data_IF_217988435414
#
_entry.id   IF_217988435414
#
_cell.length_a   1.000
_cell.length_b   1.000
_cell.length_c   1.000
_cell.angle_alpha   90.00
_cell.angle_beta   90.00
_cell.angle_gamma   90.00
#
_symmetry.space_group_name_H-M   'P 1'
#
loop_
_entity.id
_entity.type
_entity.pdbx_description
1 polymer ?
#
# COMPACT_ATOMS: atom_id res chain seq x y z
N UNK A 1 1.80 -45.84 -27.28
CA UNK A 1 2.79 -45.61 -27.28
C UNK A 1 4.36 -45.64 -27.70
N UNK A 2 4.66 -46.69 -27.62
CA UNK A 2 5.91 -47.31 -28.30
C UNK A 2 6.23 -46.33 -29.68
N UNK A 3 5.13 -45.88 -30.90
CA UNK A 3 5.18 -45.72 -31.78
C UNK A 3 5.52 -43.82 -31.29
N UNK A 4 5.21 -43.52 -30.89
CA UNK A 4 5.80 -41.69 -30.35
C UNK A 4 6.82 -41.84 -30.27
N UNK A 5 7.49 -42.61 -28.97
CA UNK A 5 9.14 -43.01 -28.66
C UNK A 5 9.74 -42.92 -29.63
N UNK A 6 10.05 -44.25 -30.51
CA UNK A 6 10.55 -44.44 -31.79
C UNK A 6 10.50 -42.84 -32.43
N UNK A 7 9.30 -42.22 -32.71
CA UNK A 7 9.29 -41.34 -33.53
C UNK A 7 9.88 -39.91 -33.05
N UNK A 8 9.67 -39.96 -32.21
CA UNK A 8 10.92 -38.62 -31.00
C UNK A 8 12.22 -39.11 -31.51
N UNK A 9 12.90 -40.15 -31.23
CA UNK A 9 14.18 -41.41 -31.48
C UNK A 9 14.40 -40.60 -32.67
N UNK A 10 14.11 -40.84 -33.80
CA UNK A 10 13.87 -40.83 -35.41
C UNK A 10 14.26 -39.32 -35.48
N UNK A 11 13.35 -38.19 -34.89
CA UNK A 11 13.20 -37.02 -34.56
C UNK A 11 14.46 -36.38 -34.14
N UNK A 12 15.02 -36.85 -32.88
CA UNK A 12 16.21 -36.26 -32.34
C UNK A 12 17.25 -37.01 -33.08
N UNK A 13 18.02 -37.31 -33.61
CA UNK A 13 18.65 -37.90 -34.14
C UNK A 13 18.82 -37.30 -35.48
N UNK A 14 17.58 -37.22 -36.40
CA UNK A 14 17.48 -36.50 -37.65
C UNK A 14 18.00 -34.84 -37.13
N UNK A 15 17.58 -34.01 -36.17
CA UNK A 15 18.07 -32.82 -35.74
C UNK A 15 19.18 -32.83 -34.99
N UNK A 16 20.11 -33.58 -35.56
CA UNK A 16 21.68 -33.57 -34.10
C UNK A 16 21.88 -33.54 -33.21
N UNK A 17 21.00 -34.70 -32.48
CA UNK A 17 21.29 -35.62 -30.93
C UNK A 17 22.29 -36.66 -31.71
N UNK A 18 23.24 -36.68 -30.60
CA UNK A 18 24.21 -37.74 -30.57
C UNK A 18 23.91 -39.46 -30.32
N UNK A 19 22.82 -39.21 -29.90
CA UNK A 19 22.02 -40.59 -28.45
C UNK A 19 21.22 -40.14 -28.58
N UNK A 20 19.85 -40.81 -29.32
CA UNK A 20 18.25 -41.09 -28.24
C UNK A 20 18.21 -42.65 -28.55
N UNK A 21 17.92 -42.99 -26.92
CA UNK A 21 17.69 -44.24 -27.00
C UNK A 21 15.94 -44.19 -25.86
N UNK A 22 15.33 -45.57 -26.14
CA UNK A 22 14.09 -45.92 -25.57
C UNK A 22 14.34 -46.48 -24.71
N UNK A 23 13.66 -46.25 -23.80
CA UNK A 23 13.42 -47.30 -22.24
C UNK A 23 14.71 -47.83 -21.66
N UNK A 24 15.60 -46.22 -21.54
CA UNK A 24 17.01 -46.30 -21.01
C UNK A 24 16.72 -46.17 -19.49
N UNK A 25 17.58 -46.77 -18.51
CA UNK A 25 17.89 -46.87 -17.19
C UNK A 25 19.09 -45.28 -17.30
N UNK A 26 18.59 -44.12 -16.43
CA UNK A 26 19.20 -43.10 -15.91
C UNK A 26 20.03 -43.50 -14.46
N UNK A 27 20.77 -43.61 -13.29
CA UNK A 27 21.22 -43.63 -12.34
C UNK A 27 19.93 -44.96 -11.77
N UNK A 28 19.98 -46.16 -12.36
CA UNK A 28 19.19 -47.12 -12.42
C UNK A 28 17.55 -46.79 -12.40
N UNK A 29 17.27 -45.26 -12.58
CA UNK A 29 16.10 -45.17 -12.94
C UNK A 29 15.35 -45.39 -14.55
N UNK A 30 14.13 -45.88 -14.58
CA UNK A 30 13.51 -46.04 -15.84
C UNK A 30 13.25 -44.81 -16.67
N UNK A 31 13.95 -44.42 -17.48
CA UNK A 31 13.11 -43.28 -18.53
C UNK A 31 12.40 -43.69 -20.28
N UNK A 32 11.84 -43.23 -19.99
CA UNK A 32 10.99 -43.73 -21.47
C UNK A 32 11.94 -42.93 -22.53
N UNK A 33 12.58 -41.95 -22.86
CA UNK A 33 13.91 -41.83 -23.88
C UNK A 33 14.67 -40.73 -22.93
N UNK A 34 15.80 -41.54 -23.33
CA UNK A 34 17.02 -40.60 -22.96
C UNK A 34 17.71 -40.05 -24.70
N UNK A 35 18.20 -39.16 -24.39
CA UNK A 35 19.26 -38.67 -25.58
C UNK A 35 20.18 -37.62 -24.89
N UNK A 36 20.67 -37.29 -26.10
CA UNK A 36 22.62 -36.80 -25.35
C UNK A 36 23.14 -35.86 -26.51
N UNK A 37 23.14 -34.55 -26.19
CA UNK A 37 24.06 -33.21 -27.88
C UNK A 37 24.96 -32.98 -27.00
N UNK A 38 26.27 -33.48 -27.36
CA UNK A 38 27.57 -33.37 -26.48
C UNK A 38 27.33 -33.56 -24.92
N UNK A 39 28.22 -32.68 -24.62
CA UNK A 39 28.18 -33.40 -22.76
C UNK A 39 26.86 -33.28 -22.18
N UNK A 40 25.89 -32.82 -22.86
CA UNK A 40 24.34 -32.47 -21.93
C UNK A 40 23.52 -33.93 -22.52
N UNK A 41 23.00 -34.37 -21.25
CA UNK A 41 22.00 -35.12 -20.99
C UNK A 41 20.68 -34.71 -20.89
N UNK A 42 19.32 -35.45 -21.15
CA UNK A 42 18.18 -35.26 -21.51
C UNK A 42 17.33 -36.34 -21.45
N UNK A 43 16.17 -36.13 -20.56
CA UNK A 43 15.02 -37.46 -20.93
C UNK A 43 13.96 -36.60 -21.53
N UNK A 44 12.91 -37.27 -21.86
CA UNK A 44 11.81 -37.22 -22.13
C UNK A 44 10.91 -38.58 -22.04
N UNK A 45 9.98 -38.26 -20.73
CA UNK A 45 9.10 -38.89 -20.01
C UNK A 45 7.45 -38.72 -20.88
N UNK A 46 7.28 -39.88 -20.97
CA UNK A 46 5.51 -39.58 -21.91
C UNK A 46 4.91 -40.75 -20.82
N UNK A 47 3.51 -39.89 -20.88
CA UNK A 47 2.69 -40.00 -19.75
C UNK A 47 1.26 -39.67 -20.39
N UNK A 48 0.27 -41.01 -20.93
CA UNK A 48 -0.87 -41.04 -21.68
C UNK A 48 -1.72 -40.33 -20.52
N UNK A 49 -2.06 -40.44 -19.19
CA UNK A 49 -3.25 -40.76 -18.30
C UNK A 49 -2.75 -39.40 -17.43
N UNK A 50 -3.80 -38.88 -16.39
CA UNK A 50 -3.15 -37.83 -15.76
C UNK A 50 -1.81 -37.97 -14.68
N UNK A 51 -1.44 -36.61 -14.57
CA UNK A 51 -0.06 -36.52 -14.33
C UNK A 51 -0.25 -35.89 -12.91
N UNK A 52 -0.02 -36.76 -11.49
CA UNK A 52 0.77 -35.97 -10.45
C UNK A 52 1.53 -35.28 -10.53
N UNK A 53 1.28 -33.97 -9.98
CA UNK A 53 2.43 -32.95 -10.23
C UNK A 53 3.05 -33.24 -9.24
N UNK A 54 3.67 -32.94 -7.72
CA UNK A 54 4.46 -33.42 -6.80
C UNK A 54 5.15 -34.61 -6.75
N UNK A 55 4.55 -35.56 -7.53
CA UNK A 55 5.66 -37.16 -8.15
C UNK A 55 6.43 -36.96 -9.04
N UNK A 56 5.63 -36.07 -10.65
CA UNK A 56 6.56 -35.56 -11.73
C UNK A 56 7.45 -34.51 -10.99
N UNK A 57 7.35 -33.21 -10.12
CA UNK A 57 8.68 -32.66 -9.73
C UNK A 57 9.78 -33.33 -9.13
N UNK A 58 9.41 -34.50 -8.15
CA UNK A 58 10.18 -35.08 -7.42
C UNK A 58 11.03 -36.18 -8.68
N UNK A 59 10.29 -36.68 -9.53
CA UNK A 59 11.23 -37.16 -10.41
C UNK A 59 12.35 -36.51 -11.34
N UNK A 60 11.23 -35.50 -12.15
CA UNK A 60 12.34 -34.17 -12.04
C UNK A 60 13.42 -33.85 -11.53
N UNK A 61 13.50 -33.81 -10.40
CA UNK A 61 14.62 -33.52 -9.43
C UNK A 61 15.25 -34.44 -9.38
N UNK A 62 15.02 -35.64 -9.03
CA UNK A 62 16.27 -36.86 -8.97
C UNK A 62 16.78 -37.04 -10.71
N UNK A 63 16.40 -36.98 -11.06
CA UNK A 63 16.88 -36.91 -12.80
C UNK A 63 17.46 -35.81 -12.89
N UNK A 64 17.74 -34.66 -12.18
CA UNK A 64 18.46 -33.69 -12.15
C UNK A 64 19.79 -33.62 -11.26
N UNK A 65 19.60 -34.33 -10.05
CA UNK A 65 20.33 -35.21 -9.50
C UNK A 65 21.17 -36.03 -10.36
N UNK A 66 20.80 -36.72 -10.76
CA UNK A 66 21.42 -38.02 -11.82
C UNK A 66 22.28 -36.76 -12.73
N UNK A 67 22.58 -36.40 -12.88
CA UNK A 67 23.06 -35.18 -14.03
C UNK A 67 22.64 -35.11 -15.25
N UNK A 68 21.15 -34.85 -15.58
CA UNK A 68 20.41 -34.68 -16.44
C UNK A 68 19.95 -33.54 -16.39
N UNK A 69 20.48 -32.65 -17.92
CA UNK A 69 20.26 -31.44 -17.58
C UNK A 69 18.96 -30.91 -18.20
N UNK A 70 17.92 -31.97 -18.48
CA UNK A 70 16.43 -30.95 -18.69
C UNK A 70 16.08 -32.34 -18.95
N UNK A 71 14.36 -32.36 -18.46
CA UNK A 71 13.73 -33.00 -18.20
C UNK A 71 12.11 -33.08 -19.41
N UNK A 72 12.07 -33.49 -20.54
CA UNK A 72 10.72 -33.30 -20.72
C UNK A 72 9.45 -34.11 -20.52
N UNK A 73 8.25 -33.41 -20.18
CA UNK A 73 6.99 -34.31 -20.05
C UNK A 73 5.89 -33.93 -20.95
N UNK A 74 5.65 -35.19 -21.66
CA UNK A 74 4.74 -35.16 -22.78
C UNK A 74 2.98 -36.06 -22.20
N UNK A 75 2.64 -35.17 -21.98
CA UNK A 75 1.08 -35.69 -20.77
C UNK A 75 -0.07 -35.08 -21.66
N UNK A 76 -1.19 -35.47 -20.97
CA UNK A 76 -2.53 -34.54 -21.90
C UNK A 76 -2.11 -33.49 -21.42
N UNK A 77 -3.35 -32.43 -22.13
CA UNK A 77 -3.55 -30.80 -21.91
C UNK A 77 -4.38 -31.39 -21.01
N UNK A 78 -3.46 -30.13 -19.40
CA UNK A 78 -4.24 -30.27 -18.13
C UNK A 78 -3.46 -28.64 -17.18
N UNK A 79 -3.77 -28.81 -15.86
CA UNK A 79 -3.68 -27.71 -15.09
C UNK A 79 -1.62 -27.60 -14.68
N UNK A 80 -1.22 -28.87 -14.79
CA UNK A 80 0.12 -29.09 -14.18
C UNK A 80 1.47 -28.85 -15.67
N UNK A 81 0.68 -28.72 -17.08
CA UNK A 81 1.44 -28.47 -18.02
C UNK A 81 2.69 -26.92 -17.56
N UNK A 82 1.76 -26.04 -17.25
CA UNK A 82 2.17 -24.56 -16.59
C UNK A 82 3.22 -24.90 -15.39
N UNK A 83 3.16 -25.97 -14.70
CA UNK A 83 3.83 -25.94 -13.67
C UNK A 83 5.34 -26.69 -13.53
N UNK A 84 5.47 -27.21 -14.81
CA UNK A 84 6.35 -28.85 -15.12
C UNK A 84 6.56 -28.77 -16.37
N UNK A 85 8.39 -28.96 -16.11
CA UNK A 85 8.91 -28.96 -17.73
C UNK A 85 8.07 -29.72 -18.86
N UNK A 86 7.35 -29.26 -19.17
CA UNK A 86 5.65 -30.15 -20.06
C UNK A 86 5.43 -30.06 -20.76
N UNK A 87 4.60 -30.67 -21.79
CA UNK A 87 4.08 -30.16 -23.35
C UNK A 87 2.69 -31.18 -22.67
N UNK A 88 1.38 -30.73 -23.06
CA UNK A 88 0.07 -31.03 -23.41
C UNK A 88 -0.19 -31.39 -24.92
N UNK A 89 -0.08 -33.05 -25.39
CA UNK A 89 -0.26 -33.30 -26.47
C UNK A 89 -1.45 -33.32 -26.57
N UNK A 90 -1.88 -33.37 -27.90
CA UNK A 90 -3.59 -33.09 -28.06
C UNK A 90 -3.94 -34.43 -28.73
N UNK A 91 -3.17 -35.63 -29.21
CA UNK A 91 -3.51 -36.99 -29.77
C UNK A 91 -2.08 -37.72 -29.68
N UNK A 92 -2.00 -39.07 -28.57
CA UNK A 92 -1.14 -39.72 -28.78
C UNK A 92 -1.09 -40.73 -30.06
N UNK A 93 -1.58 -40.79 -30.71
CA UNK A 93 -1.97 -41.51 -31.70
C UNK A 93 -2.38 -40.90 -32.79
N UNK A 94 -2.21 -40.12 -33.46
CA UNK A 94 -2.69 -39.48 -34.71
C UNK A 94 -2.41 -40.86 -35.73
N UNK A 95 -3.03 -40.37 -36.96
CA UNK A 95 -2.80 -40.96 -37.89
C UNK A 95 -1.43 -40.58 -38.73
N UNK A 96 -1.12 -39.97 -38.71
CA UNK A 96 -0.11 -39.27 -39.95
C UNK A 96 1.03 -39.10 -39.07
N UNK A 97 0.74 -39.42 -37.84
CA UNK A 97 2.22 -38.88 -36.84
C UNK A 97 2.35 -37.57 -36.80
N UNK A 98 1.67 -36.59 -37.31
CA UNK A 98 1.27 -34.90 -37.03
C UNK A 98 1.46 -34.82 -35.64
N UNK A 99 2.07 -35.03 -34.17
CA UNK A 99 2.02 -34.96 -33.25
C UNK A 99 1.90 -33.31 -32.78
N UNK A 100 0.74 -33.04 -32.14
CA UNK A 100 0.63 -31.37 -31.75
C UNK A 100 0.65 -31.48 -30.27
N UNK A 101 1.59 -30.00 -29.75
CA UNK A 101 1.37 -29.79 -28.12
C UNK A 101 0.06 -28.43 -28.39
N UNK A 102 -0.43 -28.51 -27.66
CA UNK A 102 -2.19 -27.77 -27.52
C UNK A 102 -1.16 -27.11 -25.83
N UNK A 103 -0.65 -27.56 -25.54
CA UNK A 103 -0.22 -26.53 -23.96
C UNK A 103 0.92 -26.52 -23.54
N UNK A 104 1.47 -25.32 -23.10
CA UNK A 104 3.15 -25.66 -22.59
C UNK A 104 3.98 -24.62 -23.64
N UNK A 105 3.57 -24.26 -24.20
CA UNK A 105 4.59 -23.70 -25.65
C UNK A 105 3.64 -22.07 -24.94
N UNK A 106 4.66 -20.78 -24.76
CA UNK A 106 4.37 -19.46 -24.59
C UNK A 106 4.83 -18.55 -25.77
N UNK A 107 3.92 -17.58 -26.05
CA UNK A 107 4.32 -16.86 -27.13
C UNK A 107 4.41 -15.45 -26.77
N UNK A 108 4.93 -14.49 -27.32
CA UNK A 108 5.18 -13.40 -27.12
C UNK A 108 4.40 -12.33 -28.42
N UNK A 109 4.12 -13.06 -29.57
CA UNK A 109 3.88 -12.28 -30.71
C UNK A 109 3.12 -11.34 -30.21
N UNK A 110 1.98 -12.05 -30.05
CA UNK A 110 0.09 -11.50 -29.53
C UNK A 110 -0.27 -10.35 -28.26
N UNK A 111 1.12 -10.55 -26.85
CA UNK A 111 0.85 -10.02 -25.87
C UNK A 111 2.66 -9.84 -25.52
N UNK A 112 2.14 -8.42 -24.80
CA UNK A 112 3.79 -7.86 -24.75
C UNK A 112 4.02 -8.45 -23.53
N UNK A 113 3.61 -9.62 -22.64
CA UNK A 113 3.71 -10.62 -21.52
C UNK A 113 4.20 -11.58 -22.40
N UNK A 114 4.61 -12.96 -21.81
CA UNK A 114 4.73 -14.30 -22.41
C UNK A 114 3.11 -14.71 -21.89
N UNK A 115 2.39 -15.42 -22.51
CA UNK A 115 0.96 -15.45 -22.68
C UNK A 115 1.22 -17.29 -23.24
N UNK A 116 0.47 -17.87 -23.08
CA UNK A 116 -0.10 -19.55 -23.65
C UNK A 116 -0.37 -18.73 -24.96
N UNK A 117 0.45 -20.26 -25.60
CA UNK A 117 0.25 -19.86 -27.10
C UNK A 117 -1.51 -20.54 -27.25
N UNK A 118 -1.85 -19.65 -28.40
CA UNK A 118 -3.63 -20.07 -28.43
C UNK A 118 -3.33 -21.50 -29.82
N UNK A 119 -2.47 -21.29 -30.73
CA UNK A 119 -2.69 -22.16 -31.81
C UNK A 119 -1.94 -23.22 -31.37
N UNK A 120 -2.49 -24.26 -31.77
CA UNK A 120 -1.31 -25.71 -31.54
C UNK A 120 -0.20 -25.70 -32.34
N UNK A 121 1.01 -25.78 -31.48
CA UNK A 121 2.07 -26.22 -31.89
C UNK A 121 2.95 -27.36 -32.25
N UNK A 122 3.65 -28.08 -33.50
CA UNK A 122 3.85 -29.05 -34.06
C UNK A 122 4.88 -29.39 -33.28
N UNK A 123 4.95 -30.64 -32.36
CA UNK A 123 6.09 -31.21 -31.84
C UNK A 123 7.13 -31.69 -32.16
N UNK A 124 7.44 -31.70 -33.83
CA UNK A 124 7.94 -31.43 -34.60
C UNK A 124 9.03 -30.27 -34.56
N UNK A 125 8.40 -28.93 -34.50
CA UNK A 125 9.39 -27.98 -34.47
C UNK A 125 9.65 -27.91 -33.24
N UNK A 126 8.88 -28.01 -32.34
CA UNK A 126 9.73 -27.58 -30.49
C UNK A 126 10.59 -28.89 -30.51
N UNK A 127 10.63 -30.00 -31.11
CA UNK A 127 12.02 -31.21 -30.65
C UNK A 127 12.89 -30.41 -31.93
N UNK A 128 12.83 -29.78 -32.74
CA UNK A 128 13.61 -29.16 -33.37
C UNK A 128 14.26 -28.18 -33.21
N UNK A 129 13.53 -27.38 -32.74
CA UNK A 129 13.89 -25.88 -31.39
C UNK A 129 14.86 -26.27 -30.55
N UNK A 130 14.29 -27.26 -29.51
CA UNK A 130 14.89 -27.43 -28.60
C UNK A 130 16.51 -28.57 -28.87
N UNK A 131 16.58 -29.31 -29.43
CA UNK A 131 17.58 -29.38 -29.76
C UNK A 131 18.71 -28.68 -30.42
N UNK A 132 18.41 -27.88 -31.23
CA UNK A 132 19.19 -27.24 -31.60
C UNK A 132 19.59 -26.15 -30.65
N UNK A 133 18.84 -25.63 -28.93
CA UNK A 133 18.96 -24.83 -28.06
C UNK A 133 17.74 -23.57 -28.47
N UNK A 134 17.51 -23.36 -29.34
CA UNK A 134 16.28 -21.93 -29.84
C UNK A 134 14.97 -22.22 -28.94
N UNK A 135 14.69 -23.29 -28.23
CA UNK A 135 13.55 -23.29 -27.22
C UNK A 135 14.18 -23.88 -25.86
N UNK A 136 13.67 -23.01 -25.11
CA UNK A 136 13.91 -22.77 -24.07
C UNK A 136 12.85 -22.95 -23.37
N UNK A 137 12.59 -23.44 -21.83
CA UNK A 137 12.05 -23.52 -20.91
C UNK A 137 11.97 -22.18 -19.80
N UNK A 138 11.07 -21.18 -19.44
CA UNK A 138 11.38 -20.08 -18.46
C UNK A 138 10.47 -19.89 -17.64
N UNK A 139 9.94 -18.80 -16.74
CA UNK A 139 9.35 -18.70 -15.50
C UNK A 139 8.31 -17.39 -16.17
N UNK A 140 7.19 -17.71 -16.93
CA UNK A 140 6.20 -16.50 -16.86
C UNK A 140 5.78 -15.38 -15.41
N UNK A 141 5.76 -16.28 -14.59
CA UNK A 141 5.34 -15.73 -13.62
C UNK A 141 6.32 -16.84 -12.46
N UNK A 142 6.24 -16.50 -11.07
CA UNK A 142 6.67 -17.13 -9.66
C UNK A 142 6.65 -18.35 -9.24
N UNK A 143 5.53 -18.95 -10.29
CA UNK A 143 4.85 -20.24 -9.94
C UNK A 143 5.09 -21.19 -11.30
N UNK A 144 4.40 -20.38 -12.70
CA UNK A 144 4.30 -20.75 -13.91
C UNK A 144 5.44 -20.45 -14.71
N UNK A 145 5.48 -21.42 -15.80
CA UNK A 145 6.40 -21.47 -16.80
C UNK A 145 5.99 -21.88 -18.04
N UNK A 146 6.76 -22.00 -19.33
CA UNK A 146 6.66 -22.63 -20.12
C UNK A 146 7.79 -22.35 -21.08
N UNK A 147 7.75 -22.74 -22.29
CA UNK A 147 8.57 -23.73 -23.52
C UNK A 147 8.39 -22.21 -24.61
N UNK A 148 9.51 -21.32 -24.82
CA UNK A 148 9.21 -20.55 -25.86
C UNK A 148 10.49 -20.14 -26.66
N UNK A 149 10.58 -19.65 -28.11
CA UNK A 149 12.39 -19.28 -28.21
C UNK A 149 12.87 -18.41 -27.11
N UNK A 150 14.45 -18.88 -27.48
CA UNK A 150 15.26 -17.60 -26.59
C UNK A 150 14.80 -16.23 -26.87
N UNK A 151 14.34 -16.09 -28.54
CA UNK A 151 14.23 -14.64 -28.64
C UNK A 151 12.61 -14.05 -27.76
N UNK A 152 11.81 -14.88 -27.48
CA UNK A 152 10.62 -14.79 -27.29
C UNK A 152 10.63 -14.28 -25.25
N UNK A 153 11.55 -15.28 -25.13
CA UNK A 153 12.39 -14.91 -23.75
C UNK A 153 13.36 -13.35 -23.61
N UNK A 154 14.20 -12.79 -24.73
CA UNK A 154 14.65 -11.79 -24.43
C UNK A 154 13.65 -10.86 -24.68
N UNK A 155 12.75 -11.30 -25.43
CA UNK A 155 11.92 -9.70 -25.75
C UNK A 155 10.64 -9.92 -24.03
N UNK A 156 10.67 -10.95 -23.40
CA UNK A 156 9.42 -11.24 -22.30
C UNK A 156 10.84 -10.29 -20.99
N UNK A 157 11.68 -10.88 -20.99
CA UNK A 157 12.08 -10.48 -20.02
C UNK A 157 12.82 -8.69 -20.17
N UNK A 158 13.05 -8.33 -21.63
CA UNK A 158 13.29 -7.27 -21.62
C UNK A 158 11.82 -5.65 -21.20
N UNK A 159 10.56 -6.74 -21.61
CA UNK A 159 9.48 -6.33 -21.08
C UNK A 159 9.46 -5.76 -19.53
N UNK A 160 9.32 -6.96 -18.73
CA UNK A 160 9.75 -7.14 -17.61
C UNK A 160 10.92 -6.09 -17.09
N UNK A 161 12.00 -5.64 -17.33
CA UNK A 161 12.74 -5.13 -16.95
C UNK A 161 12.43 -3.52 -16.79
N UNK A 162 11.65 -3.35 -18.19
CA UNK A 162 10.62 -2.17 -18.40
C UNK A 162 9.66 -1.74 -17.27
N UNK A 163 9.20 -2.93 -17.39
CA UNK A 163 7.91 -2.28 -16.12
C UNK A 163 8.30 -2.53 -14.62
N UNK A 164 9.35 -3.34 -13.97
CA UNK A 164 10.13 -3.01 -13.06
C UNK A 164 10.66 -1.62 -12.92
N UNK A 165 11.24 -1.16 -13.84
CA UNK A 165 11.57 0.05 -13.94
C UNK A 165 10.79 1.36 -13.59
N UNK A 166 10.01 1.01 -14.52
CA UNK A 166 8.67 1.96 -14.35
C UNK A 166 8.17 2.09 -12.56
N UNK A 167 8.17 0.91 -12.12
CA UNK A 167 7.63 0.72 -10.65
C UNK A 167 8.01 1.03 -9.44
N UNK A 168 9.57 1.09 -9.78
CA UNK A 168 10.45 1.72 -9.44
C UNK A 168 10.31 2.94 -9.32
N UNK A 169 10.27 3.82 -10.46
CA UNK A 169 10.18 5.19 -10.27
C UNK A 169 8.92 5.72 -9.78
N UNK A 170 7.97 4.84 -9.97
CA UNK A 170 6.60 5.13 -9.45
C UNK A 170 6.77 5.35 -7.56
N UNK A 171 7.46 3.87 -7.21
CA UNK A 171 7.50 3.86 -6.08
C UNK A 171 8.53 4.73 -5.17
N UNK A 172 9.27 5.26 -6.15
CA UNK A 172 10.15 6.74 -5.39
C UNK A 172 9.27 8.18 -5.86
N UNK A 173 8.29 8.17 -6.75
CA UNK A 173 7.65 9.29 -6.51
C UNK A 173 6.45 9.07 -5.28
N UNK A 174 6.17 8.16 -4.79
CA UNK A 174 5.22 8.35 -3.74
C UNK A 174 6.20 8.02 -2.60
N UNK A 175 6.85 7.85 -2.33
CA UNK A 175 8.11 8.21 -0.99
C UNK A 175 8.46 9.78 -1.20
N UNK A 176 8.54 10.27 -2.44
CA UNK A 176 8.45 11.60 -2.24
C UNK A 176 7.71 12.71 -2.00
N UNK A 177 6.30 12.26 -2.18
CA UNK A 177 4.92 12.77 -2.06
C UNK A 177 4.63 12.40 -0.60
N UNK A 178 4.97 11.09 -0.07
CA UNK A 178 4.98 10.73 1.30
C UNK A 178 5.39 12.03 2.15
N UNK A 179 7.34 11.87 2.14
CA UNK A 179 7.77 13.03 2.62
C UNK A 179 7.33 14.29 2.36
N UNK A 180 7.05 14.56 1.40
CA UNK A 180 6.57 16.30 1.60
C UNK A 180 5.09 16.36 2.31
N UNK A 181 4.14 15.30 2.54
CA UNK A 181 3.21 15.59 2.73
C UNK A 181 3.57 15.60 4.18
N UNK A 182 4.37 14.83 5.21
CA UNK A 182 4.63 14.53 6.17
C UNK A 182 5.36 15.58 6.95
N UNK A 183 6.34 16.23 6.06
CA UNK A 183 6.80 17.95 6.16
C UNK A 183 5.63 18.58 6.33
N UNK A 184 4.67 19.24 5.67
CA UNK A 184 3.69 20.15 5.38
C UNK A 184 2.95 19.64 6.37
N UNK A 185 2.18 18.90 7.04
CA UNK A 185 1.81 18.06 8.38
C UNK A 185 2.78 18.82 9.71
N UNK A 186 3.67 18.39 9.96
CA UNK A 186 4.48 18.88 10.19
C UNK A 186 4.83 20.37 10.64
N UNK A 187 4.77 21.26 9.63
CA UNK A 187 4.72 22.79 9.60
C UNK A 187 3.42 23.10 9.72
N UNK A 188 2.82 22.71 9.58
CA UNK A 188 1.12 22.73 10.38
C UNK A 188 1.03 22.87 11.81
N UNK A 189 1.71 21.00 12.10
CA UNK A 189 1.70 21.41 13.21
C UNK A 189 2.25 22.68 14.45
N UNK A 190 3.41 23.08 13.64
CA UNK A 190 4.54 24.09 14.46
C UNK A 190 3.29 25.21 14.67
N UNK A 191 2.83 25.86 12.97
CA UNK A 191 1.74 26.32 13.26
C UNK A 191 0.57 26.81 13.95
N UNK A 192 -0.18 25.89 13.93
CA UNK A 192 -1.22 25.77 15.06
C UNK A 192 -0.65 25.35 16.76
N UNK A 193 0.53 25.24 16.91
CA UNK A 193 1.02 25.42 18.08
C UNK A 193 1.34 27.04 18.58
N UNK A 194 1.75 27.90 17.41
CA UNK A 194 1.85 29.08 17.59
C UNK A 194 0.90 29.77 17.25
N UNK A 195 -0.34 29.50 16.72
CA UNK A 195 -1.52 30.00 17.07
C UNK A 195 -2.14 29.54 18.03
N UNK A 196 -1.87 28.52 18.83
CA UNK A 196 -2.76 28.04 20.43
C UNK A 196 -1.69 28.91 21.60
N UNK A 197 -0.75 29.16 21.50
CA UNK A 197 -0.06 29.94 22.57
C UNK A 197 0.13 31.42 22.01
N UNK A 198 -0.32 31.66 20.74
CA UNK A 198 -0.71 33.49 21.03
C UNK A 198 -2.16 33.46 20.72
N UNK A 199 -3.05 32.18 21.33
CA UNK A 199 -4.71 32.34 21.86
C UNK A 199 -4.57 32.22 23.11
N UNK A 200 -3.83 31.75 24.19
CA UNK A 200 -3.54 31.15 25.01
C UNK A 200 -3.08 32.81 25.87
N UNK A 201 -2.30 33.59 25.64
CA UNK A 201 -1.76 34.87 25.53
C UNK A 201 -2.63 36.03 25.92
N UNK A 202 -3.48 35.99 24.76
CA UNK A 202 -4.54 36.73 24.32
C UNK A 202 -5.81 36.54 25.55
N UNK A 203 -5.88 35.21 25.64
CA UNK A 203 -7.29 35.01 26.70
C UNK A 203 -6.59 35.46 28.14
N UNK A 204 -5.40 35.10 28.03
CA UNK A 204 -4.74 35.36 29.59
C UNK A 204 -4.45 37.15 29.60
N UNK A 205 -4.33 38.13 29.19
CA UNK A 205 -4.30 39.56 28.90
C UNK A 205 -6.06 40.08 28.97
N UNK A 206 -7.15 39.55 28.46
CA UNK A 206 -8.18 39.77 28.09
C UNK A 206 -8.71 39.34 29.89
N UNK A 207 -8.29 38.33 30.31
CA UNK A 207 -8.69 38.00 32.03
C UNK A 207 -8.08 39.27 32.57
N UNK A 208 -6.91 39.37 32.65
CA UNK A 208 -6.30 40.57 33.02
C UNK A 208 -6.70 41.99 33.20
N UNK A 209 -7.18 42.08 31.74
CA UNK A 209 -8.18 43.64 31.69
C UNK A 209 -9.71 43.37 32.36
N UNK A 210 -10.51 42.38 32.18
CA UNK A 210 -11.77 42.15 33.26
C UNK A 210 -11.51 42.18 34.71
N UNK A 211 -10.61 41.54 34.96
CA UNK A 211 -9.90 41.85 36.13
C UNK A 211 -9.75 43.44 36.88
N UNK A 212 -9.00 43.87 35.94
CA UNK A 212 -9.19 44.98 36.18
C UNK A 212 -10.19 46.29 36.32
N UNK A 213 -11.07 45.78 34.86
CA UNK A 213 -12.29 46.39 34.45
C UNK A 213 -13.01 46.17 36.08
N UNK A 214 -13.11 45.23 36.50
CA UNK A 214 -13.51 44.60 37.85
C UNK A 214 -13.58 45.57 38.68
N UNK A 215 -12.17 45.71 39.03
CA UNK A 215 -11.28 46.64 40.22
C UNK A 215 -11.45 47.88 40.25
N UNK A 216 -11.77 48.41 39.06
CA UNK A 216 -12.03 49.99 38.85
C UNK A 216 -13.48 50.18 39.02
N UNK A 217 -14.49 48.81 38.31
CA UNK A 217 -15.70 49.31 38.48
C UNK A 217 -16.44 49.06 40.30
N UNK A 218 -15.47 48.40 41.21
CA UNK A 218 -15.79 48.40 42.95
C UNK A 218 -14.94 49.76 43.34
N UNK A 219 -14.01 50.37 42.96
CA UNK A 219 -13.97 51.45 43.27
C UNK A 219 -14.56 52.80 42.87
N UNK A 220 -15.28 52.63 41.94
CA UNK A 220 -16.53 53.92 41.67
C UNK A 220 -17.65 53.29 42.57
N UNK A 221 -17.99 52.32 42.78
CA UNK A 221 -19.21 52.41 43.38
C UNK A 221 -19.35 51.80 45.06
N UNK A 222 -17.60 52.19 45.18
CA UNK A 222 -17.45 52.60 46.50
C UNK A 222 -17.24 54.02 47.16
N UNK A 223 -16.64 54.85 46.06
CA UNK A 223 -17.16 56.47 45.93
C UNK A 223 -18.32 56.82 45.84
N UNK A 224 -18.95 55.95 45.03
CA UNK A 224 -20.55 56.55 45.17
C UNK A 224 -21.26 56.34 46.53
N UNK A 225 -20.75 55.34 46.88
CA UNK A 225 -21.34 54.77 48.36
C UNK A 225 -20.82 56.35 49.47
N UNK A 226 -19.63 56.46 49.48
CA UNK A 226 -18.57 57.35 50.15
C UNK A 226 -20.14 58.74 50.04
N UNK A 227 -19.89 59.04 48.64
CA UNK A 227 -20.26 60.11 48.12
C UNK A 227 -22.34 60.16 48.86
N UNK A 228 -22.64 58.92 48.20
CA UNK A 228 -23.98 59.48 49.05
C UNK A 228 -24.49 59.33 50.54
N UNK A 229 -23.14 58.70 51.22
CA UNK A 229 -23.07 58.54 52.51
C UNK A 229 -23.04 60.44 53.15
N UNK A 230 -21.85 60.69 52.31
CA UNK A 230 -21.49 62.70 52.44
C UNK A 230 -22.58 63.35 52.38
N UNK A 231 -23.53 63.28 51.34
CA UNK A 231 -25.22 63.58 51.00
C UNK A 231 -26.01 63.64 51.94
N UNK A 232 -25.80 62.47 52.27
CA UNK A 232 -27.26 62.07 53.24
C UNK A 232 -26.45 62.85 54.60
N UNK A 233 -25.41 62.78 55.38
CA UNK A 233 -25.09 63.94 56.45
C UNK A 233 -24.93 65.11 56.10
N UNK A 234 -24.76 65.50 54.98
CA UNK A 234 -25.01 67.17 54.86
C UNK A 234 -26.77 67.36 55.04
N UNK A 235 -27.18 66.60 53.95
CA UNK A 235 -28.71 66.38 54.34
C UNK A 235 -28.56 66.75 55.81
N UNK A 236 -28.71 65.65 56.15
CA UNK A 236 -29.03 65.70 58.36
C UNK A 236 -28.25 67.22 59.00
N UNK A 237 -27.27 66.85 59.01
CA UNK A 237 -26.69 68.60 59.33
C UNK A 237 -27.92 70.09 58.99
N UNK A 238 -28.15 69.66 57.73
CA UNK A 238 -29.06 70.94 57.36
C UNK A 238 -30.19 70.86 57.88
N UNK A 239 -30.58 69.11 58.02
CA UNK A 239 -32.14 69.50 58.73
C UNK A 239 -31.73 69.65 60.50
N UNK A 240 -30.80 69.11 60.92
CA UNK A 240 -30.63 70.00 62.36
C UNK A 240 -30.12 71.02 62.52
N UNK A 241 -29.44 71.63 61.42
CA UNK A 241 -29.33 73.44 61.45
C UNK A 241 -30.60 74.04 61.31
N UNK A 242 -30.97 73.81 60.42
CA UNK A 242 -33.29 74.17 60.36
C UNK A 242 -33.60 74.14 62.06
N UNK A 243 -33.66 72.55 62.26
CA UNK A 243 -34.38 72.37 63.63
C UNK A 243 -33.77 73.52 64.59
N UNK A 244 -32.65 73.86 65.22
CA UNK A 244 -31.66 74.45 65.75
C UNK A 244 -32.01 76.15 65.32
N UNK A 245 -31.81 76.66 64.35
CA UNK A 245 -32.68 77.99 63.81
C UNK A 245 -34.25 77.72 64.43
N UNK A 246 -35.21 77.09 64.35
CA UNK A 246 -36.73 76.96 64.91
C UNK A 246 -36.33 77.11 65.86
N UNK A 247 -35.69 76.81 66.86
CA UNK A 247 -35.53 76.41 68.48
C UNK A 247 -34.99 77.93 68.82
N UNK A 248 -34.47 78.47 68.31
CA UNK A 248 -33.64 79.77 68.82
C UNK A 248 -34.75 80.76 68.08
N UNK A 249 -35.16 80.88 67.48
CA UNK A 249 -36.27 81.90 66.39
C UNK A 249 -37.32 82.04 67.65
N UNK A 250 -37.89 80.32 68.23
CA UNK A 250 -38.74 80.33 69.12
C UNK A 250 -38.55 80.98 70.36
N UNK A 251 -37.51 80.93 70.94
CA UNK A 251 -36.60 81.25 71.90
C UNK A 251 -36.13 82.56 72.01
N UNK A 252 -36.17 83.61 71.46
CA UNK A 252 -36.17 84.97 70.73
C UNK A 252 -37.90 84.61 70.98
N UNK A 253 -38.44 84.53 70.11
CA UNK A 253 -40.07 84.94 70.38
C UNK A 253 -40.39 85.04 71.95
N UNK A 254 -40.24 84.03 72.75
CA UNK A 254 -40.33 83.96 74.03
C UNK A 254 -39.34 84.88 74.67
N UNK A 255 -38.27 85.02 74.74
CA UNK A 255 -37.87 86.10 75.51
C UNK A 255 -38.56 87.94 75.07
N UNK A 256 -38.56 88.16 73.44
CA UNK A 256 -39.16 89.29 73.49
C UNK A 256 -40.48 89.34 73.97
N UNK A 257 -41.50 88.40 74.13
CA UNK A 257 -43.06 88.48 74.33
C UNK A 257 -42.85 88.91 76.07
N UNK A 258 -41.54 88.22 76.99
CA UNK A 258 -41.25 88.06 78.23
C UNK A 258 -40.58 89.80 78.45
N UNK A 259 -40.09 90.29 77.65
CA UNK A 259 -39.44 91.72 77.86
C UNK A 259 -40.79 92.42 77.42
N UNK A 260 -41.58 92.51 76.75
CA UNK A 260 -42.55 93.19 76.17
C UNK A 260 -43.34 93.23 77.53
N UNK A 261 -43.69 91.99 78.13
CA UNK A 261 -44.92 91.53 79.15
C UNK A 261 -44.11 92.41 80.88
N UNK A 262 -42.93 92.40 80.77
CA UNK A 262 -41.80 93.21 81.79
C UNK A 262 -42.11 94.62 81.70
N UNK A 263 -42.33 95.18 80.35
CA UNK A 263 -42.75 96.71 79.78
C UNK A 263 -43.92 96.98 80.44
N UNK A 264 -44.59 96.25 80.07
CA UNK A 264 -46.47 96.59 80.39
C UNK A 264 -46.49 96.46 81.90
N UNK A 265 -45.67 96.30 82.71
CA UNK A 265 -45.92 96.05 83.96
C UNK A 265 -45.42 96.83 84.83
N UNK A 266 -44.75 98.29 84.45
CA UNK A 266 -44.09 99.25 84.62
C UNK A 266 -45.15 100.02 84.45
#
# INVERSE_FOLDING_TARGET
MRRLKYWLCGRLLAFGADVAEVDRRVDGVPVDIYWRKGEREFVIEVRSGPLERTLAQEHTQRMRAAGVAEVLWLCPPGYWVDHLHALGIADFAPPACDYLTVHGILDTVHSAVAAPRRDPFELRDFIHGWVTGDIVWGYRDVTTGGWATVADWEHHTRTQATIIARQRQELVNQRTALALSRKTVRDKQKNVMKLTTRLERAELEAQERADALAQARRKIDDHHRVDTMLRNTIKSLQQTISHWQLVTCCAMMLIVTFVAGALVVR
#
